data_IF_807189053639
#
_entry.id   IF_807189053639
#
_cell.length_a   1.000
_cell.length_b   1.000
_cell.length_c   1.000
_cell.angle_alpha   90.00
_cell.angle_beta   90.00
_cell.angle_gamma   90.00
#
_symmetry.space_group_name_H-M   'P 1'
#
loop_
_entity.id
_entity.type
_entity.pdbx_description
1 polymer ?
#
# COMPACT_ATOMS: atom_id res chain seq x y z
N UNK A 1 -30.05 -7.26 -28.82
CA UNK A 1 -29.94 -7.75 -27.49
C UNK A 1 -31.16 -8.05 -26.84
N UNK A 2 -31.55 -8.62 -26.66
CA UNK A 2 -32.40 -9.20 -25.61
C UNK A 2 -32.34 -9.53 -24.19
N UNK A 3 -31.78 -9.43 -23.35
CA UNK A 3 -31.13 -9.49 -22.01
C UNK A 3 -30.31 -8.59 -21.22
N UNK A 4 -30.31 -7.24 -21.61
CA UNK A 4 -29.80 -6.72 -21.12
C UNK A 4 -30.29 -4.67 -20.37
N UNK A 5 -29.71 -4.51 -19.53
CA UNK A 5 -30.08 -2.51 -19.27
C UNK A 5 -29.31 -1.91 -19.99
N UNK A 6 -30.20 -0.80 -20.67
CA UNK A 6 -29.47 -0.03 -20.95
C UNK A 6 -29.61 0.87 -20.01
N UNK A 7 -28.26 1.79 -19.38
CA UNK A 7 -27.65 2.74 -18.17
C UNK A 7 -27.15 3.77 -18.70
N UNK A 8 -27.87 5.16 -18.45
CA UNK A 8 -27.53 6.03 -19.08
C UNK A 8 -26.59 6.82 -17.96
N UNK A 9 -26.09 7.50 -18.17
CA UNK A 9 -25.11 8.75 -17.35
C UNK A 9 -25.81 9.18 -16.03
N UNK A 10 -25.47 9.32 -15.04
CA UNK A 10 -26.44 10.02 -13.99
C UNK A 10 -27.08 8.61 -13.73
N UNK A 11 -27.53 7.79 -14.30
CA UNK A 11 -28.52 6.18 -13.59
C UNK A 11 -27.95 5.41 -12.88
N UNK A 12 -28.40 4.81 -11.99
CA UNK A 12 -27.45 3.90 -10.68
C UNK A 12 -28.02 2.27 -11.33
N UNK A 13 -27.06 1.69 -10.77
CA UNK A 13 -27.05 0.29 -10.77
C UNK A 13 -26.99 -0.56 -9.59
N UNK A 14 -27.77 -1.49 -8.61
CA UNK A 14 -27.25 -1.83 -7.65
C UNK A 14 -27.17 -3.29 -7.98
N UNK A 15 -25.93 -4.15 -7.64
CA UNK A 15 -25.06 -5.01 -7.81
C UNK A 15 -25.63 -6.25 -6.55
N UNK A 16 -26.20 -6.99 -7.14
CA UNK A 16 -26.66 -8.17 -5.77
C UNK A 16 -25.68 -8.88 -5.23
N UNK A 17 -24.32 -8.90 -5.60
CA UNK A 17 -23.10 -9.83 -5.54
C UNK A 17 -22.37 -9.34 -3.94
N UNK A 18 -22.24 -10.48 -3.65
CA UNK A 18 -21.71 -10.18 -1.91
C UNK A 18 -19.81 -9.78 -2.89
N UNK A 19 -19.25 -8.87 -2.33
CA UNK A 19 -17.33 -8.98 -2.16
C UNK A 19 -17.14 -8.10 -1.23
N UNK A 20 -15.70 -8.54 -1.08
CA UNK A 20 -15.07 -7.81 -0.27
C UNK A 20 -15.09 -6.59 0.12
N UNK A 21 -15.47 -6.17 1.40
CA UNK A 21 -16.00 -4.26 1.79
C UNK A 21 -17.68 -4.55 1.15
N UNK A 22 -18.52 -5.39 0.68
CA UNK A 22 -20.03 -4.96 0.31
C UNK A 22 -20.46 -5.76 0.58
N UNK A 23 -21.24 -6.17 1.65
CA UNK A 23 -21.69 -7.48 1.94
C UNK A 23 -23.25 -7.84 1.81
N UNK A 24 -23.64 -6.54 1.27
CA UNK A 24 -24.96 -6.72 0.91
C UNK A 24 -24.93 -6.16 -0.47
N UNK A 25 -24.03 -6.20 -1.30
CA UNK A 25 -23.50 -6.17 -2.52
C UNK A 25 -23.42 -4.20 -2.72
N UNK A 26 -23.58 -3.68 -4.33
CA UNK A 26 -22.90 -2.20 -4.16
C UNK A 26 -23.82 -1.49 -4.82
N UNK A 27 -24.72 -0.27 -4.50
CA UNK A 27 -25.14 0.46 -5.31
C UNK A 27 -24.10 2.05 -6.17
N UNK A 28 -24.05 1.73 -7.22
CA UNK A 28 -23.17 2.71 -8.11
C UNK A 28 -23.54 3.29 -9.08
N UNK A 29 -23.75 4.81 -9.25
CA UNK A 29 -23.79 5.26 -10.18
C UNK A 29 -22.97 5.59 -11.60
N UNK A 30 -23.51 4.89 -13.22
CA UNK A 30 -22.80 5.50 -14.03
C UNK A 30 -22.49 7.28 -14.04
N UNK A 31 -21.42 7.32 -14.06
CA UNK A 31 -20.48 8.67 -13.87
C UNK A 31 -19.66 8.74 -14.92
N UNK A 32 -18.55 7.92 -15.80
CA UNK A 32 -17.65 7.70 -16.68
C UNK A 32 -18.09 7.76 -18.03
N UNK A 33 -19.41 7.44 -18.29
CA UNK A 33 -19.57 7.09 -20.00
C UNK A 33 -21.04 7.68 -19.80
N UNK A 34 -21.31 8.14 -21.56
CA UNK A 34 -22.89 8.55 -21.56
C UNK A 34 -24.06 7.45 -21.36
N UNK A 35 -23.42 6.43 -21.78
CA UNK A 35 -24.30 4.73 -21.61
C UNK A 35 -23.69 4.09 -21.13
N UNK A 36 -23.98 2.57 -20.68
CA UNK A 36 -23.40 1.47 -20.49
C UNK A 36 -24.43 0.16 -20.43
N UNK A 37 -24.12 -0.65 -20.83
CA UNK A 37 -25.20 -2.10 -21.51
C UNK A 37 -24.67 -2.82 -19.98
N UNK A 38 -26.00 -2.98 -18.91
CA UNK A 38 -25.74 -3.84 -17.59
C UNK A 38 -26.76 -5.05 -18.13
N UNK A 39 -25.91 -6.39 -17.52
CA UNK A 39 -26.74 -7.69 -16.91
C UNK A 39 -28.49 -7.50 -16.43
N UNK A 40 -28.94 -8.08 -16.48
CA UNK A 40 -30.89 -8.27 -16.00
C UNK A 40 -30.26 -8.83 -14.59
N UNK A 41 -29.35 -9.09 -14.27
CA UNK A 41 -28.39 -9.35 -12.63
C UNK A 41 -28.92 -8.37 -11.52
N UNK A 42 -28.50 -7.07 -12.13
CA UNK A 42 -28.62 -5.74 -11.62
C UNK A 42 -30.32 -5.43 -11.79
N UNK A 43 -30.22 -4.43 -10.65
CA UNK A 43 -31.69 -3.49 -10.03
C UNK A 43 -31.09 -2.38 -10.98
N UNK A 44 -31.52 -1.53 -12.08
CA UNK A 44 -31.07 -0.45 -12.26
C UNK A 44 -32.01 0.26 -12.44
N UNK A 45 -32.30 1.89 -12.09
CA UNK A 45 -32.99 2.68 -11.82
C UNK A 45 -32.42 4.40 -12.00
N UNK A 46 -33.52 4.96 -11.80
CA UNK A 46 -32.90 6.52 -12.07
C UNK A 46 -34.15 7.40 -11.09
N UNK A 47 -32.53 8.51 -10.14
CA UNK A 47 -33.24 9.30 -9.14
C UNK A 47 -34.32 10.46 -9.98
N UNK A 48 -35.59 10.53 -9.21
CA UNK A 48 -36.65 11.50 -8.89
C UNK A 48 -36.49 12.64 -8.86
N UNK A 49 -36.40 12.55 -7.23
CA UNK A 49 -36.24 14.06 -6.38
C UNK A 49 -35.22 14.29 -5.51
N UNK A 50 -33.86 14.18 -5.19
CA UNK A 50 -33.07 13.74 -4.62
C UNK A 50 -31.54 14.42 -5.32
N UNK A 51 -31.34 15.16 -4.65
CA UNK A 51 -29.66 15.90 -5.48
C UNK A 51 -28.75 14.59 -5.77
N UNK A 52 -28.26 14.40 -6.54
CA UNK A 52 -28.05 12.79 -6.99
C UNK A 52 -26.35 12.50 -6.72
N UNK A 53 -25.63 13.79 -6.31
CA UNK A 53 -24.33 13.49 -6.00
C UNK A 53 -24.55 12.95 -4.56
N UNK A 54 -25.51 13.82 -3.69
CA UNK A 54 -25.69 13.22 -2.02
C UNK A 54 -26.38 11.54 -1.79
N UNK A 55 -26.74 11.42 -3.07
CA UNK A 55 -27.51 10.03 -2.82
C UNK A 55 -26.43 8.97 -3.45
N UNK A 56 -25.45 9.51 -4.40
CA UNK A 56 -24.21 8.29 -4.24
C UNK A 56 -23.65 8.68 -3.12
N UNK A 57 -23.35 9.57 -2.39
CA UNK A 57 -22.35 9.86 -1.14
C UNK A 57 -22.95 8.51 0.25
N UNK A 58 -24.68 8.83 0.01
CA UNK A 58 -25.21 8.30 0.94
C UNK A 58 -25.07 6.71 0.46
N UNK A 59 -25.41 6.02 -0.53
CA UNK A 59 -25.08 4.60 -1.09
C UNK A 59 -23.35 4.22 -0.78
N UNK A 60 -22.64 4.59 -1.20
CA UNK A 60 -21.04 4.68 -0.59
C UNK A 60 -21.26 4.64 0.98
N UNK A 61 -21.97 5.37 2.24
CA UNK A 61 -21.94 5.22 3.17
C UNK A 61 -22.10 3.67 3.72
N UNK A 62 -23.00 3.09 3.09
CA UNK A 62 -23.37 1.87 3.07
C UNK A 62 -24.70 1.84 4.06
N UNK A 63 -25.13 2.68 4.91
CA UNK A 63 -26.32 2.75 6.01
C UNK A 63 -27.50 2.11 5.37
N UNK A 64 -27.79 2.06 4.30
CA UNK A 64 -28.73 1.89 3.37
C UNK A 64 -28.62 -0.04 3.54
N UNK A 65 -28.05 -0.71 4.31
CA UNK A 65 -27.35 -2.18 3.95
C UNK A 65 -28.34 -2.54 5.23
N UNK A 66 -28.79 -1.84 6.22
CA UNK A 66 -29.95 -2.63 7.17
C UNK A 66 -31.36 -2.74 6.52
N UNK A 67 -31.72 -2.01 5.57
CA UNK A 67 -32.94 -2.02 4.62
C UNK A 67 -32.75 -3.62 3.94
N UNK A 68 -31.74 -3.67 3.19
CA UNK A 68 -31.41 -4.46 2.36
C UNK A 68 -31.49 -6.27 3.41
N UNK A 69 -30.44 -6.04 4.22
CA UNK A 69 -30.58 -7.15 5.16
C UNK A 69 -32.01 -7.28 5.29
N UNK A 70 -33.14 -6.42 5.93
CA UNK A 70 -34.36 -6.88 6.81
C UNK A 70 -35.02 -7.70 5.24
N UNK A 71 -34.60 -7.45 4.28
CA UNK A 71 -35.55 -8.22 2.78
C UNK A 71 -34.73 -8.98 1.71
N UNK A 72 -33.09 -9.12 2.52
CA UNK A 72 -32.51 -10.45 1.48
C UNK A 72 -33.03 -11.84 2.41
N UNK A 73 -33.54 -12.42 1.69
CA UNK A 73 -33.76 -13.67 2.24
C UNK A 73 -32.44 -14.65 2.41
N UNK A 74 -32.63 -14.92 4.18
CA UNK A 74 -31.62 -16.45 3.82
C UNK A 74 -31.44 -17.60 2.65
N UNK A 75 -30.69 -17.14 1.83
CA UNK A 75 -30.84 -18.01 0.55
C UNK A 75 -29.40 -17.39 -0.35
N UNK A 76 -28.64 -17.19 0.49
CA UNK A 76 -27.24 -17.05 -0.36
C UNK A 76 -27.04 -18.35 -0.41
N UNK A 77 -27.32 -19.69 -0.76
CA UNK A 77 -26.91 -21.11 -1.55
C UNK A 77 -26.45 -20.70 -3.06
N UNK A 78 -25.51 -21.03 -3.21
CA UNK A 78 -24.29 -20.96 -4.43
C UNK A 78 -23.77 -19.62 -4.75
N UNK A 79 -22.82 -19.26 -4.88
CA UNK A 79 -22.20 -17.76 -5.40
C UNK A 79 -22.52 -17.17 -5.19
N UNK A 80 -22.90 -16.29 -4.05
CA UNK A 80 -22.45 -14.72 -3.06
C UNK A 80 -23.68 -13.87 -3.84
N UNK A 81 -24.59 -14.55 -4.66
CA UNK A 81 -25.74 -13.63 -5.07
C UNK A 81 -26.94 -13.53 -3.86
N UNK A 82 -26.78 -12.48 -3.57
CA UNK A 82 -28.16 -11.80 -2.52
C UNK A 82 -29.18 -12.30 -3.58
N UNK A 83 -30.91 -12.48 -2.93
CA UNK A 83 -31.97 -12.71 -3.49
C UNK A 83 -32.40 -11.61 -2.66
N UNK A 84 -32.63 -10.86 -3.48
CA UNK A 84 -33.31 -9.11 -3.46
C UNK A 84 -34.52 -8.92 -4.55
N UNK A 85 -35.71 -9.29 -4.40
CA UNK A 85 -36.78 -9.29 -5.40
C UNK A 85 -36.59 -7.27 -5.60
N UNK A 86 -36.84 -7.11 -6.70
CA UNK A 86 -37.33 -5.64 -7.40
C UNK A 86 -38.00 -5.13 -6.91
N UNK A 87 -38.94 -5.53 -6.67
CA UNK A 87 -40.23 -4.92 -5.89
C UNK A 87 -39.68 -4.21 -4.43
N UNK A 88 -39.83 -5.52 -3.51
CA UNK A 88 -38.53 -4.91 -2.09
C UNK A 88 -37.91 -4.03 -2.14
N UNK A 89 -36.66 -3.91 -2.56
CA UNK A 89 -35.53 -2.67 -3.40
C UNK A 89 -36.75 -1.44 -3.00
N UNK A 90 -37.48 -1.91 -3.87
CA UNK A 90 -37.93 -0.01 -3.97
C UNK A 90 -38.78 0.27 -3.21
N UNK A 91 -39.38 -0.84 -2.03
CA UNK A 91 -40.31 -0.61 -1.23
C UNK A 91 -39.20 -0.19 0.16
N UNK A 92 -37.95 -0.01 0.22
CA UNK A 92 -37.19 0.02 1.38
C UNK A 92 -37.34 1.51 1.74
N UNK A 93 -36.83 1.87 2.48
CA UNK A 93 -37.67 3.59 3.04
C UNK A 93 -35.88 3.83 4.08
N UNK A 94 -35.54 4.79 3.29
CA UNK A 94 -34.30 5.78 3.62
C UNK A 94 -34.90 6.79 4.30
N UNK A 95 -34.12 6.94 5.46
CA UNK A 95 -34.32 8.29 6.39
C UNK A 95 -33.02 9.69 5.82
N UNK A 96 -33.42 10.60 4.90
CA UNK A 96 -32.72 11.47 4.20
C UNK A 96 -33.40 12.77 4.47
N UNK A 97 -32.75 14.03 4.64
CA UNK A 97 -33.02 15.28 4.49
C UNK A 97 -34.12 15.42 3.42
N UNK A 98 -35.02 16.43 3.51
CA UNK A 98 -35.95 16.32 2.58
C UNK A 98 -35.88 17.90 2.20
N UNK A 99 -34.89 18.25 2.65
CA UNK A 99 -34.50 19.39 1.56
C UNK A 99 -33.46 19.22 0.89
N UNK A 100 -33.66 19.76 -0.66
CA UNK A 100 -32.56 19.43 -1.39
C UNK A 100 -31.49 20.13 -1.25
N UNK A 101 -31.69 21.68 -0.83
CA UNK A 101 -30.18 22.54 -0.56
C UNK A 101 -29.61 21.63 0.35
N UNK A 102 -29.95 21.33 1.31
CA UNK A 102 -28.99 20.80 2.81
C UNK A 102 -28.28 19.26 1.51
N UNK A 103 -29.24 18.33 1.23
CA UNK A 103 -28.44 17.58 0.53
C UNK A 103 -27.29 17.85 -0.34
N UNK A 104 -27.73 18.91 -1.28
CA UNK A 104 -26.44 19.47 -2.30
C UNK A 104 -25.39 20.21 -0.94
N UNK A 105 -25.34 20.90 -0.28
CA UNK A 105 -24.29 21.33 0.95
C UNK A 105 -23.72 20.36 1.47
N UNK A 106 -24.10 18.83 2.15
CA UNK A 106 -23.76 17.60 2.19
C UNK A 106 -22.89 17.24 1.07
N UNK A 107 -23.44 16.60 0.13
CA UNK A 107 -22.25 16.39 -1.68
C UNK A 107 -21.20 17.24 -1.62
N UNK A 108 -21.76 18.41 -1.92
CA UNK A 108 -20.97 19.48 -1.75
C UNK A 108 -19.33 19.76 -1.22
N UNK A 109 -19.64 19.35 0.53
CA UNK A 109 -18.49 19.03 1.08
C UNK A 109 -17.95 17.19 1.10
N UNK A 110 -18.52 16.53 0.75
CA UNK A 110 -18.14 15.63 0.68
C UNK A 110 -17.23 15.41 -0.60
N UNK A 111 -18.28 16.02 -1.87
CA UNK A 111 -16.54 15.71 -2.74
C UNK A 111 -15.90 16.90 -2.79
N UNK A 112 -15.97 17.77 -2.09
CA UNK A 112 -14.64 18.77 -1.52
C UNK A 112 -13.33 17.94 -1.15
N UNK A 113 -13.59 17.20 -0.07
CA UNK A 113 -13.29 16.22 0.83
C UNK A 113 -12.69 15.04 0.30
N UNK A 114 -13.42 14.62 -0.92
CA UNK A 114 -12.80 13.65 -2.35
C UNK A 114 -11.43 14.15 -2.93
N UNK A 115 -11.68 15.69 -3.51
CA UNK A 115 -10.93 16.17 -4.14
C UNK A 115 -9.26 16.27 -3.22
N UNK A 116 -9.48 16.54 -2.29
CA UNK A 116 -8.77 16.89 -1.04
C UNK A 116 -7.73 15.47 -1.01
N UNK A 117 -8.17 14.48 -1.02
CA UNK A 117 -8.15 12.87 -0.79
C UNK A 117 -7.48 12.47 -2.16
N UNK A 118 -7.70 12.77 -2.89
CA UNK A 118 -6.96 12.47 -4.26
C UNK A 118 -5.82 13.03 -4.64
N UNK A 119 -6.12 15.09 -4.18
CA UNK A 119 -5.10 15.38 -4.24
C UNK A 119 -3.70 15.25 -3.83
N UNK A 120 -3.93 14.51 -2.41
CA UNK A 120 -3.10 14.31 -1.12
C UNK A 120 -2.26 12.82 -1.80
N UNK A 121 -3.38 12.26 -2.46
CA UNK A 121 -2.44 10.79 -2.61
C UNK A 121 -1.85 11.07 -3.76
N UNK A 122 -2.31 11.77 -5.42
CA UNK A 122 -1.31 12.28 -6.20
C UNK A 122 0.44 12.66 -5.68
N UNK A 123 0.02 13.88 -4.85
CA UNK A 123 1.16 13.93 -3.65
C UNK A 123 1.89 13.35 -3.49
N UNK A 124 1.81 12.21 -2.65
CA UNK A 124 2.33 10.72 -2.42
C UNK A 124 3.10 10.30 -3.12
N UNK A 125 2.56 10.03 -4.47
CA UNK A 125 2.79 8.90 -5.47
C UNK A 125 4.12 9.64 -5.99
N UNK A 126 3.76 10.97 -6.32
CA UNK A 126 4.91 12.01 -7.00
C UNK A 126 6.01 11.91 -5.95
N UNK A 127 5.92 12.13 -4.97
CA UNK A 127 7.14 12.01 -4.02
C UNK A 127 7.83 10.95 -4.37
N UNK A 128 7.09 9.58 -4.07
CA UNK A 128 7.74 8.38 -4.39
C UNK A 128 8.70 8.11 -5.63
N UNK A 129 7.95 8.56 -7.00
CA UNK A 129 8.71 8.97 -8.06
C UNK A 129 10.13 9.76 -8.30
N UNK A 130 9.89 10.66 -7.44
CA UNK A 130 10.73 11.93 -6.87
C UNK A 130 11.94 11.21 -5.95
N UNK A 131 11.47 10.66 -5.40
CA UNK A 131 12.80 9.47 -4.56
C UNK A 131 13.31 8.54 -5.16
N UNK A 132 13.02 8.04 -6.35
CA UNK A 132 13.33 6.82 -7.06
C UNK A 132 14.16 7.10 -8.22
N UNK A 133 13.78 8.78 -8.96
CA UNK A 133 14.45 9.24 -9.60
C UNK A 133 16.13 9.48 -9.00
N UNK A 134 15.55 10.04 -7.31
CA UNK A 134 16.89 11.12 -6.69
C UNK A 134 17.88 9.75 -6.69
N UNK A 135 17.16 8.29 -6.61
CA UNK A 135 18.13 7.32 -6.10
C UNK A 135 18.99 7.11 -7.57
N UNK A 136 18.27 7.17 -8.57
CA UNK A 136 19.09 6.84 -9.90
C UNK A 136 20.03 7.92 -9.94
N UNK A 137 19.61 9.08 -9.80
CA UNK A 137 20.84 10.38 -9.91
C UNK A 137 21.78 9.98 -9.00
N UNK A 138 21.45 9.80 -7.67
CA UNK A 138 22.55 10.18 -6.75
C UNK A 138 23.78 9.11 -6.97
N UNK A 139 22.93 7.93 -7.21
CA UNK A 139 23.85 6.51 -7.18
C UNK A 139 24.43 6.13 -8.33
N UNK A 140 23.99 6.89 -9.29
CA UNK A 140 24.36 6.75 -11.27
C UNK A 140 26.12 7.09 -11.57
N UNK A 141 26.58 6.32 -12.18
CA UNK A 141 28.14 6.72 -12.31
C UNK A 141 28.66 8.00 -13.12
N UNK A 142 27.49 8.65 -13.52
CA UNK A 142 27.72 9.85 -14.11
C UNK A 142 27.79 10.93 -12.98
N UNK A 143 27.02 10.03 -11.91
CA UNK A 143 27.04 11.85 -11.21
C UNK A 143 28.39 11.16 -10.25
N UNK A 144 29.03 10.39 -10.07
CA UNK A 144 29.87 9.66 -9.56
C UNK A 144 31.11 10.26 -9.76
N UNK A 145 31.10 10.35 -10.84
CA UNK A 145 32.50 11.01 -11.73
C UNK A 145 32.57 12.59 -11.54
N UNK A 146 32.22 12.89 -10.72
CA UNK A 146 32.29 14.55 -10.63
C UNK A 146 33.28 14.61 -9.38
N UNK A 147 32.82 13.44 -7.96
CA UNK A 147 33.76 13.59 -7.03
C UNK A 147 34.31 12.27 -6.67
N UNK A 148 35.22 12.34 -6.22
CA UNK A 148 36.29 11.19 -5.61
C UNK A 148 36.04 9.86 -5.04
N UNK A 149 35.48 9.09 -6.28
CA UNK A 149 34.42 7.79 -6.16
C UNK A 149 35.60 6.78 -6.23
N UNK A 150 35.55 5.62 -5.70
CA UNK A 150 36.18 4.14 -5.87
C UNK A 150 35.12 3.46 -6.27
N UNK A 151 35.46 2.79 -7.26
CA UNK A 151 34.95 0.81 -7.78
C UNK A 151 35.41 0.15 -6.37
N UNK A 152 33.72 -0.42 -5.96
CA UNK A 152 33.99 -1.80 -4.72
C UNK A 152 33.63 -2.79 -5.24
N UNK A 153 33.83 -4.15 -4.80
CA UNK A 153 32.78 -5.23 -5.36
C UNK A 153 31.78 -5.36 -4.36
N UNK A 154 30.99 -5.71 -3.99
CA UNK A 154 29.60 -5.54 -2.99
C UNK A 154 30.27 -6.11 -1.51
N UNK A 155 31.01 -6.87 -1.67
CA UNK A 155 31.92 -7.92 -0.45
C UNK A 155 32.71 -7.14 0.43
N UNK A 156 33.49 -5.60 -0.60
CA UNK A 156 33.87 -4.86 0.08
C UNK A 156 33.23 -4.12 1.20
N UNK A 157 31.90 -3.33 0.29
CA UNK A 157 31.17 -2.40 1.43
C UNK A 157 30.21 -3.45 1.89
N UNK A 158 29.95 -4.33 2.43
CA UNK A 158 28.58 -4.74 2.91
C UNK A 158 29.09 -6.52 3.31
N UNK A 159 28.98 -6.86 4.41
CA UNK A 159 28.88 -8.33 4.96
C UNK A 159 27.37 -8.68 5.53
N UNK A 160 26.95 -10.07 5.02
CA UNK A 160 25.97 -10.89 5.67
C UNK A 160 26.30 -11.29 7.28
N UNK A 161 25.55 -10.97 8.15
CA UNK A 161 25.89 -10.87 9.58
C UNK A 161 25.55 -12.73 9.72
N UNK A 162 26.24 -13.68 10.50
CA UNK A 162 26.43 -14.86 10.99
C UNK A 162 25.76 -15.43 11.87
N UNK A 163 25.22 -14.52 12.91
CA UNK A 163 24.75 -14.55 14.02
C UNK A 163 23.18 -14.96 13.99
N UNK A 164 23.33 -15.92 14.79
CA UNK A 164 21.76 -16.58 14.82
C UNK A 164 21.11 -16.10 16.68
N UNK A 165 19.72 -16.05 16.33
CA UNK A 165 19.33 -16.24 17.20
C UNK A 165 18.25 -17.32 17.58
N UNK A 166 18.31 -18.40 18.97
CA UNK A 166 17.27 -19.43 19.12
C UNK A 166 16.00 -19.11 19.87
N UNK A 167 14.85 -19.03 19.75
CA UNK A 167 13.88 -18.59 20.19
C UNK A 167 13.67 -19.30 21.88
N UNK A 168 14.59 -20.49 21.75
CA UNK A 168 14.46 -21.07 22.98
C UNK A 168 15.36 -20.48 24.32
N UNK A 169 15.89 -19.58 23.37
CA UNK A 169 17.25 -19.22 24.38
C UNK A 169 16.51 -18.35 25.87
N UNK A 170 14.87 -17.61 25.48
CA UNK A 170 14.46 -16.96 26.49
C UNK A 170 14.92 -15.26 26.73
N UNK A 171 15.78 -15.30 25.52
CA UNK A 171 16.21 -13.60 25.50
C UNK A 171 14.79 -12.87 24.18
N UNK A 172 14.01 -11.64 24.79
CA UNK A 172 12.79 -11.59 23.87
C UNK A 172 13.38 -10.24 22.68
N UNK A 173 13.06 -10.55 21.60
CA UNK A 173 13.71 -9.24 20.74
C UNK A 173 12.22 -8.90 19.79
N UNK A 174 12.04 -7.68 19.22
CA UNK A 174 11.35 -7.38 18.45
C UNK A 174 11.47 -8.63 17.00
N UNK A 175 10.81 -9.40 16.41
CA UNK A 175 11.35 -10.17 15.80
C UNK A 175 10.44 -9.49 14.45
N UNK A 176 10.90 -9.52 13.45
CA UNK A 176 10.65 -8.69 11.69
C UNK A 176 10.62 -9.94 10.67
N UNK A 177 9.06 -10.48 10.30
CA UNK A 177 8.86 -11.42 8.63
C UNK A 177 9.00 -10.43 7.48
N UNK A 178 9.08 -11.38 6.93
CA UNK A 178 8.96 -10.08 5.25
C UNK A 178 7.56 -10.13 5.28
N UNK A 179 6.81 -10.48 5.46
CA UNK A 179 5.09 -10.18 5.80
C UNK A 179 5.12 -8.34 6.21
N UNK A 180 6.46 -8.46 7.47
CA UNK A 180 6.09 -7.22 8.44
C UNK A 180 7.19 -6.18 7.87
N UNK A 181 7.35 -5.92 6.24
CA UNK A 181 8.42 -5.35 6.03
C UNK A 181 7.16 -4.27 4.71
N UNK A 182 7.00 -3.05 4.32
CA UNK A 182 6.17 -2.53 3.69
C UNK A 182 7.34 -2.67 2.03
N UNK A 183 6.88 -3.04 1.18
CA UNK A 183 7.19 -3.09 -0.33
C UNK A 183 7.62 -1.44 -0.61
N UNK A 184 8.58 -1.11 -1.15
CA UNK A 184 9.47 0.23 -1.59
C UNK A 184 9.72 0.98 -0.22
N UNK A 185 9.12 1.33 0.59
CA UNK A 185 9.02 2.42 1.56
C UNK A 185 10.26 1.93 2.56
N UNK A 186 10.53 1.13 2.66
CA UNK A 186 11.66 0.77 3.89
C UNK A 186 10.67 0.71 5.74
N UNK A 187 9.73 0.87 5.51
CA UNK A 187 8.96 0.86 6.59
C UNK A 187 8.69 -1.02 7.22
N UNK A 188 8.99 -0.58 8.62
CA UNK A 188 8.75 -2.12 9.30
C UNK A 188 7.34 -1.88 9.56
N UNK A 189 6.09 -2.41 9.41
CA UNK A 189 4.55 -2.30 9.66
C UNK A 189 4.80 -2.40 10.84
N UNK A 190 4.98 -3.62 11.71
CA UNK A 190 5.12 -4.77 13.01
C UNK A 190 5.92 -5.70 13.41
N UNK A 191 6.02 -5.56 14.64
CA UNK A 191 7.24 -6.90 14.91
C UNK A 191 6.37 -7.78 15.87
N UNK A 192 6.71 -9.18 15.81
CA UNK A 192 5.81 -10.31 16.80
C UNK A 192 7.45 -10.50 17.41
N UNK A 193 6.84 -11.14 18.92
CA UNK A 193 7.98 -11.42 19.67
C UNK A 193 8.41 -12.58 19.49
N UNK A 194 9.95 -12.16 19.80
CA UNK A 194 10.91 -13.56 19.06
C UNK A 194 11.14 -14.73 19.96
N UNK A 195 10.41 -14.82 21.01
CA UNK A 195 10.18 -15.94 21.53
C UNK A 195 8.86 -16.65 21.30
N UNK A 196 8.18 -16.32 20.46
CA UNK A 196 6.97 -17.53 19.82
C UNK A 196 7.35 -17.46 18.47
N UNK A 197 8.39 -17.53 18.36
CA UNK A 197 8.81 -17.97 16.57
C UNK A 197 9.43 -19.62 17.14
N UNK A 198 8.86 -20.53 16.00
CA UNK A 198 9.21 -21.87 15.75
C UNK A 198 10.41 -22.02 14.88
N UNK A 199 11.35 -21.57 14.85
CA UNK A 199 12.48 -20.91 14.07
C UNK A 199 13.92 -20.17 14.34
N UNK A 200 14.92 -20.59 14.16
CA UNK A 200 15.92 -19.81 14.02
C UNK A 200 15.96 -18.54 13.40
N UNK A 201 16.63 -16.96 13.78
CA UNK A 201 16.30 -16.38 13.38
C UNK A 201 17.42 -15.38 13.17
N UNK A 202 17.76 -14.79 11.91
CA UNK A 202 18.83 -13.66 12.17
C UNK A 202 19.29 -13.20 13.01
N UNK A 203 20.10 -12.56 13.47
CA UNK A 203 20.28 -11.08 14.40
C UNK A 203 20.43 -9.76 13.57
N UNK A 204 19.96 -9.12 14.02
CA UNK A 204 19.85 -7.37 13.41
C UNK A 204 20.19 -6.29 14.28
N UNK A 205 21.57 -5.82 14.60
CA UNK A 205 21.61 -4.60 15.35
C UNK A 205 21.88 -3.41 14.77
N UNK A 206 21.47 -2.11 15.60
CA UNK A 206 21.73 -0.64 14.97
C UNK A 206 22.56 -0.18 13.87
N UNK A 207 21.98 -0.07 12.75
CA UNK A 207 22.99 0.09 11.38
C UNK A 207 23.04 -0.94 10.83
N UNK A 208 22.80 -1.63 10.84
CA UNK A 208 22.61 -2.68 9.57
C UNK A 208 21.46 -2.88 8.82
N UNK A 209 21.33 -3.04 7.78
CA UNK A 209 20.61 -2.81 6.92
C UNK A 209 19.66 -4.60 6.66
N UNK A 210 18.81 -4.23 6.62
CA UNK A 210 17.49 -5.40 6.17
C UNK A 210 17.45 -5.68 4.90
N UNK A 211 17.47 -6.81 3.81
CA UNK A 211 16.97 -6.81 2.61
C UNK A 211 16.27 -8.34 2.27
N UNK A 212 14.83 -8.27 1.97
CA UNK A 212 14.29 -9.78 1.68
C UNK A 212 14.81 -10.30 0.40
N UNK A 213 15.40 -11.09 0.83
CA UNK A 213 16.17 -12.06 -0.42
C UNK A 213 14.96 -13.15 -1.06
N UNK A 214 13.81 -13.78 -0.72
CA UNK A 214 12.78 -13.91 -1.05
C UNK A 214 11.72 -13.25 -2.08
N UNK A 215 11.99 -13.48 -3.40
CA UNK A 215 11.01 -12.47 -4.29
C UNK A 215 11.69 -11.23 -3.88
N UNK A 216 12.79 -10.94 -4.88
CA UNK A 216 13.53 -9.64 -4.11
C UNK A 216 12.53 -8.84 -5.32
N UNK A 217 12.28 -8.53 -6.20
CA UNK A 217 11.04 -7.86 -6.72
C UNK A 217 10.27 -7.29 -5.98
N UNK A 218 10.21 -7.91 -4.79
CA UNK A 218 8.81 -7.26 -4.35
C UNK A 218 9.55 -5.86 -3.04
N UNK A 219 11.04 -6.04 -3.34
CA UNK A 219 11.63 -4.47 -2.79
C UNK A 219 11.09 -4.03 -1.17
N UNK A 220 11.14 -5.65 -0.79
CA UNK A 220 11.37 -5.26 0.77
C UNK A 220 12.62 -5.19 1.56
N UNK A 221 13.21 -4.24 2.21
CA UNK A 221 14.19 -3.57 2.60
C UNK A 221 13.85 -3.03 4.39
N UNK A 222 14.91 -2.56 5.27
CA UNK A 222 14.71 -1.96 6.25
C UNK A 222 15.86 -1.50 6.56
N UNK A 223 15.72 -0.34 7.95
CA UNK A 223 16.93 0.26 8.51
C UNK A 223 16.72 -0.57 9.99
N UNK A 224 18.15 -1.49 10.68
CA UNK A 224 17.48 -1.56 11.94
C UNK A 224 18.27 -0.28 12.69
N UNK A 225 17.16 0.17 13.67
CA UNK A 225 17.34 1.36 14.30
C UNK A 225 17.34 0.63 15.77
N UNK A 226 17.37 -0.30 16.22
CA UNK A 226 17.85 -0.78 17.47
C UNK A 226 17.86 -2.47 17.28
N UNK A 227 18.37 -3.17 18.36
CA UNK A 227 18.45 -4.57 18.48
C UNK A 227 17.14 -5.14 18.04
N UNK A 228 17.24 -6.15 17.15
CA UNK A 228 16.28 -7.02 17.01
C UNK A 228 16.64 -8.22 16.11
N UNK A 229 15.59 -9.06 15.79
CA UNK A 229 15.88 -10.77 14.55
C UNK A 229 15.12 -10.62 14.00
N UNK A 230 15.02 -11.49 12.72
CA UNK A 230 14.42 -11.44 11.37
C UNK A 230 14.87 -12.85 10.95
N UNK A 231 13.50 -12.66 9.83
CA UNK A 231 13.28 -14.16 8.92
C UNK A 231 14.64 -14.28 8.63
N UNK A 232 14.55 -15.56 8.42
CA UNK A 232 15.74 -16.52 7.54
C UNK A 232 15.73 -15.89 6.41
N UNK A 233 14.67 -15.56 5.75
CA UNK A 233 14.68 -15.32 4.37
C UNK A 233 14.75 -13.91 4.12
N UNK A 234 15.21 -12.94 5.47
CA UNK A 234 16.00 -11.41 5.13
C UNK A 234 17.16 -11.90 5.59
N UNK A 235 18.12 -10.76 4.51
CA UNK A 235 19.36 -10.81 4.99
C UNK A 235 19.72 -9.64 5.73
N UNK A 236 20.93 -9.88 7.01
CA UNK A 236 21.46 -8.77 7.75
C UNK A 236 22.67 -8.62 6.97
N UNK A 237 22.56 -7.05 6.77
CA UNK A 237 23.81 -6.54 6.11
C UNK A 237 24.52 -5.43 6.95
N UNK A 238 25.67 -5.91 7.22
CA UNK A 238 26.42 -5.33 8.12
C UNK A 238 27.46 -3.97 6.92
N UNK A 239 27.74 -2.66 7.18
CA UNK A 239 28.77 -1.88 6.37
C UNK A 239 29.48 -1.95 6.64
N UNK A 240 30.48 -2.04 5.71
CA UNK A 240 32.28 -2.04 5.72
C UNK A 240 32.90 -0.19 6.63
N UNK A 241 33.56 -0.10 6.69
CA UNK A 241 34.61 0.83 7.30
C UNK A 241 34.31 2.13 5.37
N UNK A 242 34.10 1.82 4.44
CA UNK A 242 34.12 2.82 3.47
C UNK A 242 32.32 3.04 2.72
N UNK A 243 31.69 2.80 3.56
CA UNK A 243 30.37 3.44 3.14
C UNK A 243 29.47 3.77 4.75
N UNK A 244 28.73 4.36 4.78
CA UNK A 244 27.63 4.96 6.15
C UNK A 244 26.75 4.02 6.02
N UNK A 245 26.05 3.71 7.34
CA UNK A 245 24.94 2.43 7.36
C UNK A 245 23.98 3.09 6.25
N UNK A 246 23.53 4.34 6.55
CA UNK A 246 22.32 4.57 5.90
C UNK A 246 22.36 4.84 4.08
N UNK A 247 23.60 5.28 3.86
CA UNK A 247 24.12 5.07 2.47
C UNK A 247 23.88 3.39 1.82
N UNK A 248 24.36 2.48 2.59
CA UNK A 248 24.14 1.05 2.13
C UNK A 248 22.93 0.81 1.78
N UNK A 249 22.11 1.60 2.98
CA UNK A 249 20.47 1.15 2.86
C UNK A 249 19.78 1.51 1.59
N UNK A 250 20.22 2.80 1.51
CA UNK A 250 19.53 3.33 -0.26
C UNK A 250 20.44 2.70 -1.28
N UNK A 251 21.53 2.18 -1.20
CA UNK A 251 22.37 1.42 -2.01
C UNK A 251 21.61 -0.20 -2.54
N UNK A 252 21.06 -0.27 -1.36
CA UNK A 252 19.85 -1.70 -1.44
C UNK A 252 18.55 -1.26 -2.33
N UNK A 253 17.80 -0.04 -2.36
CA UNK A 253 17.09 0.28 -3.00
C UNK A 253 17.36 0.74 -4.76
N UNK A 254 18.32 0.76 -5.00
CA UNK A 254 18.29 1.35 -6.35
C UNK A 254 18.20 0.20 -7.10
N UNK A 255 18.14 0.55 -8.29
CA UNK A 255 17.68 -0.48 -9.38
C UNK A 255 19.00 -1.24 -10.22
N UNK A 256 20.39 -0.56 -9.52
CA UNK A 256 21.29 -1.67 -10.27
C UNK A 256 21.60 -2.68 -9.04
N UNK A 257 21.46 -2.39 -7.82
CA UNK A 257 21.29 -3.17 -6.66
C UNK A 257 20.05 -4.23 -6.89
N UNK A 258 19.10 -3.94 -7.43
CA UNK A 258 17.73 -4.55 -7.56
C UNK A 258 17.92 -5.64 -8.76
N UNK A 259 18.32 -5.24 -9.27
CA UNK A 259 18.74 -6.04 -10.94
C UNK A 259 19.69 -7.06 -10.39
N UNK A 260 20.64 -6.92 -9.58
CA UNK A 260 21.51 -8.02 -9.56
C UNK A 260 20.95 -9.13 -8.73
N UNK A 261 20.15 -8.54 -7.91
CA UNK A 261 19.42 -9.19 -6.22
C UNK A 261 18.10 -10.26 -6.93
N UNK A 262 17.49 -9.87 -8.42
CA UNK A 262 17.06 -10.59 -9.09
C UNK A 262 17.35 -11.72 -9.66
N UNK A 263 18.48 -11.50 -10.39
CA UNK A 263 19.11 -12.62 -11.02
C UNK A 263 19.06 -13.86 -10.01
N UNK A 264 18.12 -15.23 -10.59
CA UNK A 264 17.75 -15.64 -9.55
C UNK A 264 17.39 -17.48 -10.05
N UNK A 265 18.10 -18.39 -10.03
CA UNK A 265 18.32 -19.85 -10.60
C UNK A 265 16.38 -20.75 -10.90
N UNK A 266 15.96 -20.10 -10.02
CA UNK A 266 14.32 -20.67 -9.83
C UNK A 266 13.39 -19.81 -10.29
N UNK A 267 12.28 -20.47 -10.79
CA UNK A 267 11.04 -19.44 -11.38
C UNK A 267 10.05 -19.06 -10.39
N UNK A 268 9.31 -20.34 -9.68
CA UNK A 268 8.69 -20.25 -8.43
C UNK A 268 8.32 -19.77 -7.49
N UNK A 269 9.95 -19.53 -6.97
CA UNK A 269 9.94 -18.55 -5.33
C UNK A 269 11.29 -18.07 -5.79
N UNK A 270 11.56 -17.12 -6.48
CA UNK A 270 13.06 -16.72 -6.45
C UNK A 270 13.41 -16.17 -5.41
N UNK A 271 14.74 -16.61 -5.59
CA UNK A 271 15.53 -15.80 -4.17
C UNK A 271 16.73 -15.14 -4.75
N UNK A 272 17.13 -13.97 -4.05
CA UNK A 272 18.52 -13.24 -4.15
C UNK A 272 19.90 -14.04 -4.11
N UNK A 273 20.63 -14.33 -4.81
CA UNK A 273 22.12 -15.22 -4.58
C UNK A 273 23.17 -14.63 -4.19
N UNK A 274 23.54 -14.76 -2.63
CA UNK A 274 24.89 -13.67 -2.34
C UNK A 274 26.23 -14.17 -3.39
N UNK A 275 25.97 -15.01 -3.96
CA UNK A 275 27.43 -15.03 -5.18
C UNK A 275 26.99 -14.13 -6.03
N UNK A 276 25.58 -13.76 -6.38
CA UNK A 276 25.93 -12.57 -7.42
C UNK A 276 25.96 -11.50 -6.86
N UNK A 277 25.85 -11.05 -5.66
CA UNK A 277 25.34 -10.02 -5.07
C UNK A 277 26.87 -9.40 -4.70
N UNK A 278 27.98 -10.75 -3.56
CA UNK A 278 29.14 -10.26 -3.17
C UNK A 278 30.21 -9.33 -4.92
N UNK A 279 29.94 -10.39 -5.74
CA UNK A 279 30.53 -9.57 -7.20
C UNK A 279 30.03 -8.86 -7.62
N UNK A 280 29.00 -8.35 -7.42
CA UNK A 280 28.90 -6.80 -8.21
C UNK A 280 29.56 -5.55 -7.50
N UNK A 281 29.63 -4.98 -8.91
CA UNK A 281 30.64 -3.85 -8.56
C UNK A 281 29.75 -2.19 -8.19
N UNK A 282 29.98 -1.70 -7.22
CA UNK A 282 29.20 -0.51 -6.90
C UNK A 282 30.72 0.83 -7.23
N UNK A 283 29.87 2.22 -7.55
CA UNK A 283 30.55 3.43 -7.15
C UNK A 283 30.25 3.78 -5.64
N UNK A 284 31.48 4.18 -4.93
CA UNK A 284 31.14 4.46 -3.42
C UNK A 284 31.58 6.01 -3.52
N UNK A 285 31.37 7.49 -3.38
CA UNK A 285 32.08 8.25 -2.98
C UNK A 285 32.82 8.46 -1.17
N UNK A 286 33.43 9.32 -1.59
CA UNK A 286 34.07 10.10 -0.37
C UNK A 286 32.38 10.00 0.85
N UNK A 287 33.09 10.06 1.96
CA UNK A 287 32.18 10.05 3.19
C UNK A 287 30.79 11.50 3.59
N UNK A 288 32.04 12.74 2.47
CA UNK A 288 30.96 13.73 2.46
C UNK A 288 29.80 13.77 1.55
N UNK A 289 30.33 13.12 0.52
CA UNK A 289 28.85 12.74 -0.44
C UNK A 289 28.10 11.80 0.03
N UNK A 290 28.48 11.12 0.87
CA UNK A 290 27.52 10.26 1.00
C UNK A 290 26.66 10.93 2.02
N UNK A 291 27.39 11.73 3.33
CA UNK A 291 26.40 12.24 4.10
C UNK A 291 25.34 13.21 3.35
N UNK A 292 25.61 13.89 2.26
CA UNK A 292 24.96 14.74 2.02
C UNK A 292 23.68 13.98 0.96
N UNK A 293 24.23 12.71 0.41
CA UNK A 293 23.18 11.93 -0.24
C UNK A 293 21.92 11.32 0.52
N UNK A 294 22.32 11.15 2.01
CA UNK A 294 22.05 10.53 2.99
C UNK A 294 20.69 11.88 3.59
N UNK A 295 21.33 12.44 3.77
CA UNK A 295 20.48 13.70 4.44
C UNK A 295 19.43 14.27 3.72
N UNK A 296 20.05 14.14 1.99
CA UNK A 296 18.81 14.66 1.31
C UNK A 296 17.89 13.07 1.04
N UNK A 297 17.93 12.19 1.22
CA UNK A 297 16.65 11.11 0.65
C UNK A 297 16.06 11.00 2.17
N UNK A 298 16.59 11.25 3.40
CA UNK A 298 15.93 11.05 4.75
C UNK A 298 14.80 12.45 5.12
N UNK A 299 15.16 13.40 4.06
CA UNK A 299 14.31 14.46 4.26
C UNK A 299 13.19 13.98 3.12
N UNK A 300 13.88 13.54 2.01
CA UNK A 300 12.26 12.97 1.30
C UNK A 300 11.44 11.92 1.89
N UNK A 301 12.52 10.91 2.18
CA UNK A 301 11.70 9.70 3.08
C UNK A 301 10.65 10.35 4.15
N UNK A 302 11.11 11.30 4.93
CA UNK A 302 10.27 12.39 6.48
C UNK A 302 9.22 12.90 5.51
N UNK A 303 9.35 13.30 4.90
CA UNK A 303 8.33 14.03 3.92
C UNK A 303 7.28 12.87 3.23
N UNK A 304 7.75 12.02 2.87
CA UNK A 304 6.54 10.75 1.65
C UNK A 304 5.95 10.61 3.66
N UNK A 305 6.53 10.12 4.46
CA UNK A 305 5.93 9.55 5.91
C UNK A 305 4.89 10.55 6.41
N UNK A 306 5.01 11.82 6.01
CA UNK A 306 3.98 13.59 6.59
C UNK A 306 2.96 13.16 6.01
N UNK A 307 2.96 13.10 4.96
CA UNK A 307 2.05 13.11 3.43
C UNK A 307 1.01 11.85 3.45
N UNK A 308 1.55 10.72 3.84
CA UNK A 308 1.31 9.64 3.78
C UNK A 308 0.72 9.52 4.97
N UNK A 309 0.72 10.04 6.43
CA UNK A 309 0.14 10.27 7.72
C UNK A 309 -1.11 11.04 7.42
N UNK A 310 -0.99 12.01 6.56
CA UNK A 310 -2.19 13.06 6.19
C UNK A 310 -3.10 12.11 5.47
N UNK A 311 -2.55 11.51 4.44
CA UNK A 311 -3.76 11.24 4.23
C UNK A 311 -4.74 9.85 4.57
N UNK A 312 -3.61 9.01 5.14
CA UNK A 312 -4.66 8.50 6.58
C UNK A 312 -5.45 8.96 7.15
N UNK A 313 -5.16 10.09 7.80
CA UNK A 313 -5.92 10.78 8.69
C UNK A 313 -7.29 11.64 8.00
N UNK A 314 -7.31 11.72 6.18
CA UNK A 314 -8.04 12.19 5.93
C UNK A 314 -8.92 11.62 4.99
N UNK A 315 -8.58 9.95 5.15
CA UNK A 315 -9.51 9.47 5.02
C UNK A 315 -10.21 9.03 6.24
N UNK A 316 -9.58 8.68 7.09
CA UNK A 316 -10.20 8.10 8.41
C UNK A 316 -11.58 9.41 8.63
N UNK A 317 -11.28 10.35 8.29
CA UNK A 317 -11.99 11.43 8.54
C UNK A 317 -13.17 11.71 7.59
N UNK A 318 -13.31 11.37 6.64
CA UNK A 318 -14.09 11.32 5.65
C UNK A 318 -15.12 9.90 5.82
N UNK A 319 -14.23 8.55 6.29
CA UNK A 319 -15.48 7.52 7.15
C UNK A 319 -16.01 7.77 8.40
N UNK A 320 -15.60 8.76 9.44
CA UNK A 320 -16.17 9.25 10.25
C UNK A 320 -17.51 10.00 9.97
N UNK A 321 -16.92 11.25 9.27
CA UNK A 321 -17.82 11.82 8.85
C UNK A 321 -19.17 10.98 7.87
N UNK A 322 -19.03 10.14 7.12
CA UNK A 322 -20.05 9.25 6.28
C UNK A 322 -20.94 8.83 7.66
N UNK A 323 -20.45 8.05 8.27
CA UNK A 323 -21.37 7.80 9.91
C UNK A 323 -21.69 8.65 10.48
N UNK A 324 -21.57 9.58 10.83
CA UNK A 324 -22.58 11.08 11.15
C UNK A 324 -23.44 11.45 10.53
N UNK A 325 -23.13 11.79 9.14
CA UNK A 325 -23.54 12.39 8.46
C UNK A 325 -25.34 11.64 7.69
N UNK A 326 -24.76 10.23 7.83
CA UNK A 326 -26.35 9.82 7.24
C UNK A 326 -26.42 8.67 8.55
N UNK A 327 -27.92 8.95 9.11
CA UNK A 327 -28.56 8.04 10.34
C UNK A 327 -28.63 6.45 10.11
#
# INVERSE_FOLDING_TARGET
MSGYYLLKNGEYAYNKSYSVGYDFGSIKRLDRYPMGALSTLYICFALKRHDSDFIKAYFDSLKWYREIYMISAEGARNHGLLNVPTEDFFDTKHYLPENVDEQRKIADFLIALDRRIEAQQSLVDNLKKYKRGLLSHLFSEKSTQRCTTKRYYFSEIAQRRSEKYDPSSGIEYPCVELENIEQESGKILATVPSIKQGSIKNIARPGDTLFGKLRPYLRKYAFAEQMMVCSSEIWTLIPSDVVLPKFLFYLTQTEQFLQVANISSGTKMPRAEWSNIEKAEFFIPDFSVQHKAVSLLEGVDKKITYKDSVLIYLNGLKTGLMQKLFI
#
